data_IF_824402557357
#
_entry.id   IF_824402557357
#
_cell.length_a   1.000
_cell.length_b   1.000
_cell.length_c   1.000
_cell.angle_alpha   90.00
_cell.angle_beta   90.00
_cell.angle_gamma   90.00
#
_symmetry.space_group_name_H-M   'P 1'
#
loop_
_entity.id
_entity.type
_entity.pdbx_description
1 polymer ?
#
# COMPACT_ATOMS: atom_id res chain seq x y z
N UNK A 1 -2.16 0.27 68.01
CA UNK A 1 -2.60 -0.38 66.96
C UNK A 1 -1.76 0.07 65.53
N UNK A 2 -0.53 0.17 65.65
CA UNK A 2 -0.15 0.82 64.17
C UNK A 2 0.43 -0.38 63.44
N UNK A 3 -0.29 -0.20 61.78
CA UNK A 3 -0.27 -1.00 60.94
C UNK A 3 1.22 -0.38 60.02
N UNK A 4 2.11 -0.71 60.49
CA UNK A 4 3.04 -0.67 59.39
C UNK A 4 3.33 -1.08 57.80
N UNK A 5 3.06 0.06 57.50
CA UNK A 5 2.75 -0.40 55.35
C UNK A 5 3.99 -0.56 55.20
N UNK A 6 4.34 -2.33 55.15
CA UNK A 6 5.21 -2.96 53.89
C UNK A 6 5.82 -1.88 52.28
N UNK A 7 6.50 -1.71 52.57
CA UNK A 7 7.19 -0.48 51.29
C UNK A 7 7.34 -1.39 50.10
N UNK A 8 6.70 -1.84 49.48
CA UNK A 8 7.45 -2.73 47.93
C UNK A 8 8.79 -2.07 47.96
N UNK A 9 9.84 -2.03 47.86
CA UNK A 9 11.40 -1.70 47.90
C UNK A 9 11.11 -1.51 46.23
N UNK A 10 11.98 -0.64 45.51
CA UNK A 10 11.93 -0.54 43.96
C UNK A 10 12.92 -1.80 43.25
N UNK A 11 11.98 -2.42 42.39
CA UNK A 11 12.88 -3.62 41.91
C UNK A 11 13.47 -2.90 41.02
N UNK A 12 15.04 -3.00 40.80
CA UNK A 12 15.86 -2.67 40.30
C UNK A 12 16.51 -3.58 39.23
N UNK A 13 16.00 -3.19 38.14
CA UNK A 13 16.18 -4.15 36.91
C UNK A 13 17.86 -3.46 36.96
N UNK A 14 18.09 -4.58 37.11
CA UNK A 14 19.98 -4.13 36.24
C UNK A 14 19.88 -5.00 35.10
N UNK A 15 20.07 -3.72 34.25
CA UNK A 15 19.92 -4.14 32.72
C UNK A 15 21.27 -4.62 32.51
N UNK A 16 21.52 -5.98 32.03
CA UNK A 16 22.26 -6.72 31.70
C UNK A 16 23.17 -6.05 30.58
N UNK A 17 24.62 -5.46 30.69
CA UNK A 17 25.05 -4.96 28.87
C UNK A 17 25.12 -6.13 28.37
N UNK A 18 24.55 -5.95 26.88
CA UNK A 18 24.24 -5.94 25.83
C UNK A 18 25.24 -6.82 25.22
N UNK A 19 25.81 -8.24 25.42
CA UNK A 19 27.10 -9.00 24.42
C UNK A 19 27.56 -8.46 22.89
N UNK A 20 28.51 -8.47 22.72
CA UNK A 20 28.86 -8.09 21.40
C UNK A 20 28.27 -9.06 20.14
N UNK A 21 27.86 -10.02 20.01
CA UNK A 21 26.73 -10.74 19.99
C UNK A 21 25.65 -10.07 19.65
N UNK A 22 24.97 -9.30 20.51
CA UNK A 22 23.78 -8.80 20.07
C UNK A 22 23.32 -8.11 19.33
N UNK A 23 25.03 -6.82 19.25
CA UNK A 23 24.31 -5.85 18.05
C UNK A 23 24.26 -6.57 17.32
N UNK A 24 25.35 -7.56 16.42
CA UNK A 24 24.76 -7.93 14.83
C UNK A 24 23.57 -8.38 14.77
N UNK A 25 22.63 -8.82 15.72
CA UNK A 25 21.30 -9.52 15.92
C UNK A 25 20.23 -8.44 15.69
N UNK A 26 20.68 -7.36 16.53
CA UNK A 26 19.97 -5.82 16.55
C UNK A 26 19.93 -5.05 14.75
N UNK A 27 21.22 -4.94 14.14
CA UNK A 27 21.45 -4.53 13.12
C UNK A 27 20.78 -5.96 11.98
N UNK A 28 20.72 -6.94 12.22
CA UNK A 28 20.18 -7.34 11.40
C UNK A 28 18.85 -7.53 11.64
N UNK A 29 18.05 -7.70 12.43
CA UNK A 29 16.82 -7.13 12.06
C UNK A 29 16.25 -5.56 11.73
N UNK A 30 17.30 -4.88 12.39
CA UNK A 30 16.98 -3.02 11.20
C UNK A 30 17.43 -3.55 9.74
N UNK A 31 17.82 -4.35 9.54
CA UNK A 31 18.47 -4.79 8.02
C UNK A 31 16.84 -5.12 7.42
N UNK A 32 16.17 -6.43 8.08
CA UNK A 32 15.23 -6.93 7.50
C UNK A 32 13.91 -6.28 7.23
N UNK A 33 13.79 -5.17 8.33
CA UNK A 33 12.52 -4.13 8.33
C UNK A 33 12.87 -3.28 7.20
N UNK A 34 13.79 -2.69 6.61
CA UNK A 34 14.77 -1.89 5.87
C UNK A 34 13.85 -2.79 4.41
N UNK A 35 13.94 -3.92 4.44
CA UNK A 35 14.12 -4.52 3.24
C UNK A 35 12.49 -4.95 3.03
N UNK A 36 11.73 -5.31 4.47
CA UNK A 36 10.06 -5.63 3.81
C UNK A 36 9.75 -4.51 2.83
N UNK A 37 10.05 -2.90 3.40
CA UNK A 37 9.57 -1.60 2.99
C UNK A 37 10.07 -1.40 1.84
N UNK A 38 11.25 -2.20 1.18
CA UNK A 38 11.94 -2.12 0.02
C UNK A 38 11.11 -2.70 -0.84
N UNK A 39 10.84 -4.55 -0.37
CA UNK A 39 10.09 -5.19 -1.52
C UNK A 39 8.71 -4.46 -1.55
N UNK A 40 7.93 -4.19 -0.31
CA UNK A 40 6.51 -3.48 -0.85
C UNK A 40 6.87 -2.53 -1.78
N UNK A 41 7.55 -0.87 -2.00
CA UNK A 41 7.82 -0.21 -2.72
C UNK A 41 8.31 -0.64 -4.45
N UNK A 42 9.14 -2.35 -3.99
CA UNK A 42 9.28 -2.72 -5.57
C UNK A 42 8.11 -2.88 -6.18
N UNK A 43 7.06 -4.19 -5.40
CA UNK A 43 5.64 -4.69 -5.46
C UNK A 43 5.00 -3.30 -5.76
N UNK A 44 4.97 -2.03 -5.67
CA UNK A 44 4.02 -1.18 -5.95
C UNK A 44 4.42 -0.79 -7.28
N UNK A 45 6.04 -0.63 -7.52
CA UNK A 45 6.27 -0.13 -8.94
C UNK A 45 6.05 -1.06 -10.04
N UNK A 46 6.11 -2.32 -9.64
CA UNK A 46 5.78 -3.81 -10.94
C UNK A 46 4.25 -3.60 -11.15
N UNK A 47 3.65 -3.20 -9.83
CA UNK A 47 1.92 -3.22 -10.04
C UNK A 47 1.56 -1.93 -11.07
N UNK A 48 2.22 -0.74 -10.71
CA UNK A 48 1.98 0.70 -11.14
C UNK A 48 2.37 0.33 -13.01
N UNK A 49 3.58 -0.74 -13.38
CA UNK A 49 4.13 -0.61 -14.24
C UNK A 49 3.10 -1.40 -15.46
N UNK A 50 2.83 -2.78 -14.81
CA UNK A 50 2.03 -3.44 -14.97
C UNK A 50 0.30 -2.80 -15.26
N UNK A 51 -0.42 -2.15 -14.29
CA UNK A 51 -1.23 -1.22 -14.62
C UNK A 51 -0.87 -0.20 -15.67
N UNK A 52 0.15 0.06 -16.19
CA UNK A 52 0.12 1.42 -17.32
C UNK A 52 -0.01 0.63 -18.81
N UNK A 53 0.75 -0.16 -18.56
CA UNK A 53 1.31 -1.46 -19.75
C UNK A 53 -0.04 -1.81 -20.39
N UNK A 54 -0.69 -2.00 -18.96
CA UNK A 54 -2.37 -3.13 -19.80
C UNK A 54 -3.35 -2.02 -19.73
N UNK A 55 -3.34 -0.58 -19.34
CA UNK A 55 -4.69 0.63 -19.86
C UNK A 55 -3.72 0.50 -21.63
N UNK A 56 -2.48 0.75 -21.38
CA UNK A 56 -2.08 1.25 -22.88
C UNK A 56 -2.82 0.36 -23.87
N UNK A 57 -2.33 -1.22 -23.87
CA UNK A 57 -3.18 -1.90 -24.87
C UNK A 57 -4.41 -2.22 -24.63
N UNK A 58 -5.19 -1.98 -24.10
CA UNK A 58 -6.48 -1.97 -24.03
C UNK A 58 -6.70 -0.65 -24.85
N UNK A 59 -6.13 0.75 -24.52
CA UNK A 59 -6.10 2.07 -25.84
C UNK A 59 -5.98 1.45 -26.98
N UNK A 60 -5.08 1.09 -27.26
CA UNK A 60 -4.24 1.09 -28.51
C UNK A 60 -4.90 -0.12 -29.22
N UNK A 61 -5.22 -1.28 -29.19
CA UNK A 61 -6.28 -2.08 -29.76
C UNK A 61 -7.65 -1.44 -29.92
N UNK A 62 -8.54 -0.58 -29.46
CA UNK A 62 -9.94 -0.92 -29.08
C UNK A 62 -9.84 1.05 -29.25
N UNK A 63 -9.12 2.16 -29.38
CA UNK A 63 -9.36 3.67 -29.54
C UNK A 63 -10.53 3.29 -30.19
N UNK A 64 -11.43 3.17 -30.98
CA UNK A 64 -12.24 3.71 -31.92
C UNK A 64 -13.31 2.84 -31.53
N UNK A 65 -13.43 1.57 -31.13
CA UNK A 65 -14.62 0.93 -30.39
C UNK A 65 -15.13 1.30 -29.20
N UNK A 66 -13.80 1.61 -28.67
CA UNK A 66 -14.39 2.55 -26.98
C UNK A 66 -14.84 4.02 -27.73
N UNK A 67 -14.60 4.79 -28.36
CA UNK A 67 -14.98 6.08 -29.11
C UNK A 67 -16.35 5.75 -29.48
N UNK A 68 -16.60 4.33 -29.91
CA UNK A 68 -18.10 4.75 -30.56
C UNK A 68 -19.16 4.15 -29.72
N UNK A 69 -18.78 3.06 -28.56
CA UNK A 69 -19.47 2.86 -27.65
C UNK A 69 -19.16 4.05 -26.73
N UNK A 70 -18.85 5.43 -26.48
CA UNK A 70 -19.36 6.47 -25.74
C UNK A 70 -20.50 7.44 -26.79
N UNK A 71 -20.44 7.13 -28.19
CA UNK A 71 -21.27 7.94 -28.83
C UNK A 71 -22.60 7.10 -29.56
N UNK A 72 -23.08 6.26 -29.11
CA UNK A 72 -24.69 5.82 -29.44
C UNK A 72 -25.24 5.02 -28.44
N UNK A 73 -26.44 6.03 -28.62
CA UNK A 73 -27.76 5.55 -27.78
C UNK A 73 -28.42 5.54 -26.38
N UNK A 74 -29.17 5.27 -25.98
CA UNK A 74 -29.62 5.72 -24.44
C UNK A 74 -29.50 4.59 -23.48
N UNK A 75 -29.65 2.88 -23.98
CA UNK A 75 -29.00 2.38 -22.79
C UNK A 75 -27.75 2.27 -22.61
N UNK A 76 -26.80 3.13 -23.18
CA UNK A 76 -25.67 3.16 -22.93
C UNK A 76 -25.58 4.05 -22.02
N UNK A 77 -25.85 4.92 -21.16
CA UNK A 77 -25.80 5.36 -20.58
C UNK A 77 -25.15 4.75 -19.06
N UNK A 78 -25.62 3.65 -18.94
CA UNK A 78 -24.93 2.84 -17.94
C UNK A 78 -23.89 1.65 -18.49
N UNK A 79 -23.73 1.70 -19.46
CA UNK A 79 -22.44 1.24 -20.03
C UNK A 79 -21.54 1.99 -19.94
N UNK A 80 -21.44 3.36 -20.09
CA UNK A 80 -20.81 4.42 -20.45
C UNK A 80 -20.33 5.00 -19.10
N UNK A 81 -20.71 4.90 -18.38
CA UNK A 81 -20.88 4.96 -16.47
C UNK A 81 -19.89 4.13 -16.08
N UNK A 82 -20.13 2.60 -16.44
CA UNK A 82 -19.65 1.68 -15.99
C UNK A 82 -18.47 1.43 -16.59
N UNK A 83 -17.70 1.69 -18.03
CA UNK A 83 -17.10 2.14 -18.40
C UNK A 83 -15.51 2.99 -17.76
N UNK A 84 -16.35 3.97 -17.59
CA UNK A 84 -15.48 5.12 -17.59
C UNK A 84 -15.73 4.56 -15.67
N UNK A 85 -16.64 3.75 -14.91
CA UNK A 85 -15.45 3.72 -13.40
C UNK A 85 -15.01 2.93 -13.63
N UNK A 86 -14.77 1.74 -14.33
CA UNK A 86 -13.85 0.87 -14.69
C UNK A 86 -11.99 1.51 -14.62
N UNK A 87 -12.38 2.59 -15.98
CA UNK A 87 -11.07 3.24 -15.89
C UNK A 87 -11.00 4.38 -14.86
N UNK A 88 -11.80 5.04 -13.71
CA UNK A 88 -11.38 5.35 -13.11
C UNK A 88 -11.00 4.71 -11.84
N UNK A 89 -11.34 3.44 -11.33
CA UNK A 89 -10.63 2.63 -10.77
C UNK A 89 -9.83 2.28 -10.59
N UNK A 90 -9.06 2.14 -12.28
CA UNK A 90 -7.93 1.80 -12.93
C UNK A 90 -7.07 2.69 -12.88
N UNK A 91 -7.23 3.77 -12.89
CA UNK A 91 -6.63 5.08 -12.86
C UNK A 91 -6.28 5.52 -11.18
N UNK A 92 -6.96 5.16 -10.32
CA UNK A 92 -7.05 5.02 -8.40
C UNK A 92 -6.22 4.28 -7.86
N UNK A 93 -6.07 3.17 -8.93
CA UNK A 93 -4.91 1.95 -8.65
C UNK A 93 -3.57 2.58 -8.87
N UNK A 94 -3.27 2.87 -10.58
CA UNK A 94 -1.97 3.60 -10.06
C UNK A 94 -1.85 4.76 -9.46
N UNK A 95 -2.48 6.02 -8.95
CA UNK A 95 -2.07 6.52 -7.96
C UNK A 95 -1.78 6.09 -6.44
N UNK A 96 -2.80 4.99 -6.27
CA UNK A 96 -2.22 4.07 -5.11
C UNK A 96 -0.96 3.41 -5.17
N UNK A 97 -0.65 3.00 -6.43
CA UNK A 97 0.42 2.22 -5.86
C UNK A 97 1.65 3.70 -6.24
N UNK A 98 1.68 4.43 -6.71
CA UNK A 98 2.42 5.39 -6.59
C UNK A 98 2.62 5.97 -5.31
N UNK A 99 1.76 6.35 -4.30
CA UNK A 99 1.80 6.98 -3.61
C UNK A 99 2.21 6.25 -2.44
N UNK A 100 2.12 4.97 -2.72
CA UNK A 100 3.50 3.65 -1.90
C UNK A 100 4.47 3.92 -2.05
N UNK A 101 5.03 4.53 -3.07
CA UNK A 101 6.53 4.56 -3.98
C UNK A 101 7.14 5.94 -3.16
N UNK A 102 5.71 7.02 -3.25
CA UNK A 102 6.51 7.88 -2.87
C UNK A 102 6.42 8.49 -1.56
N UNK A 103 8.25 8.66 -0.94
CA UNK A 103 8.03 9.01 0.20
C UNK A 103 7.56 10.29 1.27
N UNK A 104 6.68 9.61 1.78
CA UNK A 104 5.62 10.89 2.65
C UNK A 104 6.58 11.50 3.57
N UNK A 105 6.71 12.51 3.76
CA UNK A 105 7.19 13.40 4.87
C UNK A 105 7.24 13.11 6.31
N UNK A 106 7.28 12.28 7.20
CA UNK A 106 6.64 11.69 8.13
C UNK A 106 7.56 12.88 9.35
N UNK A 107 7.06 13.72 10.12
CA UNK A 107 7.59 14.20 11.05
C UNK A 107 7.90 13.25 12.07
N UNK A 108 9.19 13.64 12.42
CA UNK A 108 10.14 12.30 13.37
C UNK A 108 9.59 13.45 14.43
N UNK A 109 8.75 12.64 15.70
CA UNK A 109 8.73 13.17 17.36
C UNK A 109 9.86 12.73 17.57
N UNK A 110 10.93 13.79 18.15
CA UNK A 110 11.78 13.13 18.55
C UNK A 110 12.18 12.50 20.47
N UNK A 111 13.64 11.62 20.26
CA UNK A 111 13.90 11.02 21.35
C UNK A 111 13.09 9.80 22.08
N UNK A 112 12.73 8.78 21.22
CA UNK A 112 13.11 7.40 21.69
C UNK A 112 13.23 6.52 21.02
N UNK A 113 13.89 5.15 21.01
CA UNK A 113 13.84 4.24 20.47
C UNK A 113 12.62 3.55 19.83
N UNK A 114 12.14 3.38 21.22
CA UNK A 114 10.46 2.77 20.90
C UNK A 114 9.32 3.69 20.11
N UNK A 115 9.35 5.07 20.02
CA UNK A 115 8.70 5.91 19.09
C UNK A 115 8.99 5.65 17.48
N UNK A 116 10.38 5.51 17.30
CA UNK A 116 11.26 5.74 15.93
C UNK A 116 10.49 3.81 15.55
N UNK A 117 10.36 2.90 16.17
CA UNK A 117 9.44 1.45 16.36
C UNK A 117 8.49 1.61 16.04
N UNK A 118 7.46 2.44 16.85
CA UNK A 118 6.10 2.19 16.44
C UNK A 118 5.87 2.95 15.30
N UNK A 119 6.62 4.25 14.84
CA UNK A 119 6.09 5.30 13.21
C UNK A 119 6.58 3.77 12.33
N UNK A 120 8.14 3.56 12.54
CA UNK A 120 8.13 2.31 11.38
C UNK A 120 7.00 1.32 10.71
N UNK A 121 6.68 0.70 12.39
CA UNK A 121 5.64 -0.61 11.60
C UNK A 121 4.12 0.17 11.42
N UNK A 122 4.19 1.05 12.19
CA UNK A 122 2.67 2.28 10.83
C UNK A 122 2.91 2.58 9.95
N UNK A 123 4.34 3.01 9.64
CA UNK A 123 4.28 3.30 7.94
C UNK A 123 4.33 2.19 6.81
N UNK A 124 4.86 0.92 7.76
CA UNK A 124 5.07 -0.44 6.97
C UNK A 124 3.28 -0.86 6.43
N UNK A 125 2.53 -0.44 7.75
CA UNK A 125 0.94 -0.64 7.54
C UNK A 125 0.26 0.10 6.46
N UNK A 126 0.69 0.99 6.73
CA UNK A 126 -0.15 1.98 5.86
C UNK A 126 0.46 1.80 4.12
N UNK A 127 1.55 1.68 4.46
CA UNK A 127 2.11 1.26 2.53
C UNK A 127 1.15 -0.03 2.38
N UNK A 128 1.40 -1.24 2.86
CA UNK A 128 0.63 -2.29 2.95
C UNK A 128 -0.70 -2.13 2.37
N UNK A 129 -1.33 -1.40 3.01
CA UNK A 129 -2.68 -0.91 3.23
C UNK A 129 -3.14 -0.64 1.78
N UNK A 130 -2.36 0.58 1.34
CA UNK A 130 -2.28 0.80 0.45
C UNK A 130 -2.29 -0.09 -1.03
N UNK A 131 -0.57 -0.64 -1.32
CA UNK A 131 -0.62 -1.40 -1.52
C UNK A 131 -1.98 -2.55 -1.93
N UNK A 132 -2.46 -2.84 -1.49
CA UNK A 132 -3.70 -4.01 -1.02
C UNK A 132 -4.75 -3.38 -1.70
N UNK A 133 -4.98 -1.72 -1.30
CA UNK A 133 -6.62 -1.08 -2.18
C UNK A 133 -6.32 -0.75 -3.47
N UNK A 134 -4.99 -0.28 -3.69
CA UNK A 134 -4.36 -0.04 -5.18
C UNK A 134 -4.45 -1.63 -6.25
N UNK A 135 -4.10 -3.23 -5.52
CA UNK A 135 -4.59 -3.72 -6.24
C UNK A 135 -5.40 -4.63 -6.19
N UNK A 136 -6.03 -4.74 -5.20
CA UNK A 136 -7.94 -4.42 -5.61
C UNK A 136 -8.82 -3.65 -6.06
N UNK A 137 -8.39 -2.60 -6.46
CA UNK A 137 -9.17 -1.49 -7.28
C UNK A 137 -8.57 -1.88 -8.88
N UNK A 138 -7.01 -2.36 -9.17
CA UNK A 138 -6.90 -2.63 -10.41
C UNK A 138 -7.30 -4.17 -10.99
N UNK A 139 -7.89 -5.20 -9.58
CA UNK A 139 -8.49 -6.37 -10.25
C UNK A 139 -9.96 -6.11 -10.85
N UNK A 140 -10.73 -5.06 -9.94
CA UNK A 140 -11.73 -4.75 -10.57
C UNK A 140 -12.09 -4.10 -11.57
N UNK A 141 -11.03 -3.25 -11.26
CA UNK A 141 -10.85 -2.27 -12.87
C UNK A 141 -10.65 -3.27 -14.25
N UNK A 142 -10.14 -4.14 -14.27
CA UNK A 142 -9.82 -5.09 -15.33
C UNK A 142 -10.66 -5.87 -15.06
N UNK A 143 -11.59 -6.51 -14.34
CA UNK A 143 -12.48 -7.04 -13.96
C UNK A 143 -13.76 -6.72 -15.06
N UNK A 144 -13.84 -5.57 -14.87
CA UNK A 144 -15.34 -4.67 -15.25
C UNK A 144 -15.03 -4.74 -16.70
N UNK A 145 -13.67 -3.94 -17.01
CA UNK A 145 -13.23 -3.46 -18.60
C UNK A 145 -13.55 -4.87 -19.36
N UNK A 146 -12.85 -5.86 -18.95
CA UNK A 146 -13.20 -7.16 -19.48
C UNK A 146 -14.81 -8.07 -19.57
N UNK A 147 -15.16 -7.89 -18.43
CA UNK A 147 -16.18 -8.52 -18.42
C UNK A 147 -17.36 -7.62 -19.51
N UNK A 148 -17.23 -6.28 -19.81
CA UNK A 148 -17.91 -5.40 -20.63
C UNK A 148 -17.07 -5.77 -22.11
N UNK A 149 -16.12 -5.66 -22.07
CA UNK A 149 -15.53 -6.50 -23.35
C UNK A 149 -15.77 -7.80 -23.94
N UNK A 150 -16.55 -8.86 -23.02
CA UNK A 150 -16.61 -10.47 -23.48
C UNK A 150 -18.34 -10.63 -23.61
N UNK A 151 -19.35 -9.66 -22.59
CA UNK A 151 -20.20 -9.76 -22.83
C UNK A 151 -21.38 -8.59 -23.96
N UNK A 152 -20.88 -7.34 -24.07
CA UNK A 152 -20.88 -6.57 -24.72
C UNK A 152 -21.02 -6.18 -26.58
N UNK A 153 -19.25 -6.65 -26.69
CA UNK A 153 -18.83 -6.56 -27.96
C UNK A 153 -19.65 -8.16 -28.65
#
# INVERSE_FOLDING_TARGET
MSNEQAGTAPIQIQATPARPTDSSWIDYQQKEKQESIKRLEETAKYLSGLSSLSLSIIVAVNGEALRQTMRSAPRYLEIGSSLKNGVVCWLLSILLTLAVVFPFRYKYVENSADSIRQMNNKIGQVKFWLLVLGALLYIIGISRVTYLYLFIS
#
